data_IF_982734297320
#
_entry.id   IF_982734297320
#
_cell.length_a   1.000
_cell.length_b   1.000
_cell.length_c   1.000
_cell.angle_alpha   90.00
_cell.angle_beta   90.00
_cell.angle_gamma   90.00
#
_symmetry.space_group_name_H-M   'P 1'
#
loop_
_entity.id
_entity.type
_entity.pdbx_description
1 polymer ?
#
# COMPACT_ATOMS: atom_id res chain seq x y z
N UNK A 1 -1.08 20.54 1.68
CA UNK A 1 -2.32 20.09 2.02
C UNK A 1 -1.56 18.51 2.23
N UNK A 2 -1.83 17.97 3.34
CA UNK A 2 -1.51 16.57 3.81
C UNK A 2 -1.65 15.37 2.65
N UNK A 3 -3.38 15.23 2.19
CA UNK A 3 -3.87 14.65 0.67
C UNK A 3 -3.49 14.69 -0.29
N UNK A 4 -2.25 16.06 -0.54
CA UNK A 4 -1.74 15.98 -1.89
C UNK A 4 -0.78 14.90 -1.89
N UNK A 5 0.53 14.95 -0.58
CA UNK A 5 1.47 14.67 -0.53
C UNK A 5 1.25 12.64 -0.29
N UNK A 6 0.41 12.31 0.44
CA UNK A 6 -0.15 11.03 0.77
C UNK A 6 -0.46 10.99 -0.73
N UNK A 7 -0.82 11.16 -1.54
CA UNK A 7 -1.26 10.82 -3.17
C UNK A 7 -0.08 10.62 -4.30
N UNK A 8 0.40 12.18 -3.79
CA UNK A 8 2.26 11.78 -4.60
C UNK A 8 2.96 10.92 -3.78
N UNK A 9 2.99 10.62 -2.79
CA UNK A 9 3.78 9.44 -2.89
C UNK A 9 3.37 8.59 -2.66
N UNK A 10 2.06 7.74 -3.20
CA UNK A 10 1.19 6.40 -3.58
C UNK A 10 2.15 6.38 -5.11
N UNK A 11 1.47 7.50 -5.70
CA UNK A 11 2.41 7.40 -7.03
C UNK A 11 4.01 7.54 -7.42
N UNK A 12 4.53 7.30 -6.26
CA UNK A 12 5.84 7.32 -6.53
C UNK A 12 6.19 6.09 -6.00
N UNK A 13 5.80 5.36 -4.78
CA UNK A 13 5.89 4.29 -4.73
C UNK A 13 5.29 2.91 -5.89
N UNK A 14 4.51 3.90 -6.59
CA UNK A 14 3.78 2.91 -7.50
C UNK A 14 5.01 2.57 -8.78
N UNK A 15 5.41 3.75 -8.98
CA UNK A 15 6.13 4.14 -9.96
C UNK A 15 7.70 2.83 -9.03
N UNK A 16 8.43 2.89 -8.26
CA UNK A 16 9.19 2.42 -8.02
C UNK A 16 8.59 0.74 -7.71
N UNK A 17 7.61 0.72 -7.17
CA UNK A 17 7.52 -0.46 -7.60
C UNK A 17 7.31 -1.42 -8.88
N UNK A 18 6.61 -0.73 -10.30
CA UNK A 18 6.96 -1.16 -11.45
C UNK A 18 7.86 -1.40 -12.00
N UNK A 19 8.99 -0.41 -11.67
CA UNK A 19 10.30 -0.36 -12.02
C UNK A 19 11.08 -1.38 -11.22
N UNK A 20 11.05 -2.04 -10.02
CA UNK A 20 11.52 -3.00 -9.84
C UNK A 20 11.58 -4.33 -10.47
N UNK A 21 9.56 -4.64 -10.34
CA UNK A 21 8.59 -5.26 -11.40
C UNK A 21 9.96 -5.87 -12.40
N UNK A 22 10.14 -4.56 -13.38
CA UNK A 22 10.52 -4.58 -14.92
C UNK A 22 11.65 -5.07 -14.43
N UNK A 23 12.88 -4.27 -13.56
CA UNK A 23 14.23 -5.13 -13.55
C UNK A 23 14.45 -6.55 -12.92
N UNK A 24 13.41 -7.09 -12.34
CA UNK A 24 13.59 -8.50 -11.73
C UNK A 24 13.37 -9.51 -13.03
N UNK A 25 11.78 -8.83 -13.93
CA UNK A 25 11.97 -9.63 -15.20
C UNK A 25 12.72 -9.38 -15.68
N UNK A 26 13.80 -8.86 -16.07
CA UNK A 26 14.77 -8.56 -17.41
C UNK A 26 16.00 -9.41 -16.86
N UNK A 27 16.38 -9.53 -15.24
CA UNK A 27 16.98 -10.20 -14.72
C UNK A 27 17.25 -11.82 -14.37
N UNK A 28 15.88 -11.94 -14.19
CA UNK A 28 15.67 -13.47 -13.79
C UNK A 28 14.30 -14.28 -14.81
N UNK A 29 14.50 -14.94 -15.49
CA UNK A 29 13.16 -15.67 -16.13
C UNK A 29 13.15 -17.08 -16.22
N UNK A 30 12.34 -17.69 -15.42
CA UNK A 30 11.89 -19.29 -14.81
C UNK A 30 10.25 -19.05 -14.40
N UNK A 31 9.61 -20.38 -14.24
CA UNK A 31 8.42 -20.15 -13.77
C UNK A 31 7.83 -19.27 -12.94
N UNK A 32 8.71 -19.01 -12.17
CA UNK A 32 8.08 -18.31 -11.11
C UNK A 32 8.32 -16.52 -11.28
N UNK A 33 8.93 -16.67 -12.16
CA UNK A 33 9.65 -15.15 -12.63
C UNK A 33 8.20 -13.71 -12.21
N UNK A 34 7.43 -13.99 -12.39
CA UNK A 34 5.94 -13.11 -11.85
C UNK A 34 6.01 -13.09 -10.97
N UNK A 35 5.69 -14.06 -10.34
CA UNK A 35 5.44 -14.09 -8.90
C UNK A 35 6.54 -13.10 -8.10
N UNK A 36 7.73 -13.37 -8.47
CA UNK A 36 9.08 -13.16 -7.54
C UNK A 36 9.24 -11.52 -7.79
N UNK A 37 8.96 -10.90 -9.13
CA UNK A 37 9.21 -9.95 -9.69
C UNK A 37 8.18 -8.55 -8.55
N UNK A 38 6.61 -9.34 -8.81
CA UNK A 38 5.74 -8.62 -8.25
C UNK A 38 6.12 -8.90 -6.52
N UNK A 39 6.45 -9.81 -5.84
CA UNK A 39 6.49 -9.97 -4.34
C UNK A 39 8.17 -8.50 -4.32
N UNK A 40 9.15 -8.71 -5.32
CA UNK A 40 10.32 -7.56 -4.94
C UNK A 40 10.05 -6.34 -5.10
N UNK A 41 9.28 -5.77 -6.25
CA UNK A 41 8.53 -4.87 -6.63
C UNK A 41 7.34 -4.15 -5.46
N UNK A 42 7.03 -5.04 -5.00
CA UNK A 42 5.53 -4.49 -4.13
C UNK A 42 6.65 -4.35 -2.46
N UNK A 43 7.80 -5.13 -2.36
CA UNK A 43 8.49 -4.76 -1.10
C UNK A 43 9.29 -3.27 -1.20
N UNK A 44 9.90 -3.40 -2.35
CA UNK A 44 10.70 -1.76 -2.71
C UNK A 44 9.51 -0.91 -2.39
N UNK A 45 8.34 -0.77 -3.57
CA UNK A 45 7.63 0.44 -3.22
C UNK A 45 7.13 0.43 -1.63
N UNK A 46 6.63 -0.65 -0.99
CA UNK A 46 6.36 -0.55 0.25
C UNK A 46 7.38 0.35 1.27
N UNK A 47 8.89 0.26 0.97
CA UNK A 47 9.67 1.19 1.85
C UNK A 47 9.81 2.17 1.57
N UNK A 48 9.85 2.41 0.02
CA UNK A 48 9.73 3.47 -0.10
C UNK A 48 8.35 4.54 -0.17
N UNK A 49 7.80 4.24 0.36
CA UNK A 49 6.03 5.08 0.46
C UNK A 49 6.46 5.26 1.97
N UNK A 50 6.47 4.04 3.07
CA UNK A 50 6.87 4.00 4.62
C UNK A 50 8.04 5.34 4.57
N UNK A 51 9.24 5.13 3.91
CA UNK A 51 10.23 6.42 4.53
C UNK A 51 9.50 7.92 3.78
N UNK A 52 9.11 7.68 3.20
CA UNK A 52 8.52 8.70 2.26
C UNK A 52 6.88 9.75 3.52
N UNK A 53 6.12 8.51 3.76
CA UNK A 53 4.64 9.13 4.95
C UNK A 53 5.56 9.68 5.94
N UNK A 54 6.47 8.80 6.57
CA UNK A 54 7.12 8.79 7.37
C UNK A 54 7.60 9.97 7.99
N UNK A 55 8.19 10.48 6.57
CA UNK A 55 9.47 11.44 6.58
C UNK A 55 8.71 13.10 6.32
N UNK A 56 8.11 13.04 5.52
CA UNK A 56 7.33 14.34 4.62
C UNK A 56 5.57 14.52 5.15
N UNK A 57 5.32 13.17 5.52
CA UNK A 57 3.37 13.04 5.93
C UNK A 57 3.25 13.47 7.22
N UNK A 58 3.70 12.69 8.27
CA UNK A 58 3.44 12.33 9.26
C UNK A 58 4.59 13.38 10.66
N UNK A 59 6.01 13.63 9.91
CA UNK A 59 7.22 13.98 10.23
C UNK A 59 7.32 13.26 11.54
N UNK A 60 7.65 11.85 11.56
CA UNK A 60 7.87 11.23 12.74
C UNK A 60 9.29 10.32 12.49
N UNK A 61 9.99 10.94 14.21
CA UNK A 61 11.44 10.72 14.14
C UNK A 61 11.13 9.50 15.27
N UNK A 62 11.97 8.23 14.60
CA UNK A 62 11.85 6.76 15.43
C UNK A 62 12.85 6.75 16.68
N UNK A 63 12.80 6.18 17.78
CA UNK A 63 13.59 6.14 18.85
C UNK A 63 14.90 5.17 18.42
N UNK A 64 15.06 4.80 17.66
CA UNK A 64 15.95 3.73 17.00
C UNK A 64 15.69 3.18 15.55
N UNK A 65 16.76 1.86 15.18
CA UNK A 65 16.58 1.19 14.23
C UNK A 65 15.71 0.10 14.47
N UNK A 66 15.57 -1.00 15.99
CA UNK A 66 14.39 -1.37 16.63
C UNK A 66 13.30 -0.78 16.17
N UNK A 67 13.10 0.41 16.65
CA UNK A 67 11.79 0.84 16.90
C UNK A 67 10.89 1.32 15.16
N UNK A 68 11.91 1.74 14.73
CA UNK A 68 11.87 2.12 13.02
C UNK A 68 11.28 0.31 12.46
N UNK A 69 11.88 -0.55 12.88
CA UNK A 69 11.68 -1.78 11.85
C UNK A 69 9.89 -1.78 12.84
N UNK A 70 9.74 -1.59 14.25
CA UNK A 70 8.06 -2.35 14.50
C UNK A 70 7.20 -1.46 13.87
N UNK A 71 7.53 0.19 13.58
CA UNK A 71 6.30 0.85 12.84
C UNK A 71 6.49 0.44 11.40
N UNK A 72 7.38 -0.06 10.75
CA UNK A 72 7.26 -0.45 9.60
C UNK A 72 6.42 -2.18 9.18
N UNK A 73 6.75 -2.71 10.04
CA UNK A 73 5.94 -4.38 10.34
C UNK A 73 4.48 -3.43 10.34
N UNK A 74 4.25 -2.57 11.44
CA UNK A 74 2.80 -2.60 11.51
C UNK A 74 1.85 -1.07 10.54
N UNK A 75 3.04 -0.41 9.86
CA UNK A 75 2.53 -0.15 8.62
C UNK A 75 2.47 -0.78 7.57
N UNK A 76 3.16 -2.24 7.20
CA UNK A 76 2.75 -2.71 6.78
C UNK A 76 1.64 -3.53 6.74
N UNK A 77 1.41 -3.93 7.84
CA UNK A 77 0.12 -4.81 8.15
C UNK A 77 -1.08 -3.81 7.91
N UNK A 78 -1.37 -2.72 8.61
CA UNK A 78 -2.30 -2.06 8.40
C UNK A 78 -2.66 -2.05 6.37
N UNK A 79 -1.46 -1.70 5.51
CA UNK A 79 -1.88 -1.95 4.46
C UNK A 79 -2.31 -3.34 3.55
N UNK A 80 -1.98 -3.89 4.69
CA UNK A 80 -2.60 -5.37 4.29
C UNK A 80 -4.18 -5.72 4.45
N UNK A 81 -4.32 -4.75 5.58
CA UNK A 81 -5.91 -5.29 6.48
C UNK A 81 -6.91 -3.81 5.22
N UNK A 82 -6.49 -2.83 5.06
CA UNK A 82 -6.91 -2.05 4.30
C UNK A 82 -7.12 -2.36 2.72
N UNK A 83 -6.34 -3.44 2.48
CA UNK A 83 -6.49 -4.14 0.91
C UNK A 83 -7.92 -5.24 1.03
N UNK A 84 -7.98 -6.08 2.19
CA UNK A 84 -8.76 -6.88 2.34
C UNK A 84 -10.34 -6.09 2.27
N UNK A 85 -10.18 -4.81 3.19
CA UNK A 85 -11.19 -3.77 2.82
C UNK A 85 -11.70 -3.49 1.56
N UNK A 86 -11.02 -3.03 0.73
CA UNK A 86 -11.54 -2.99 -0.40
C UNK A 86 -11.56 -4.07 -1.47
N UNK A 87 -10.90 -4.78 -1.23
CA UNK A 87 -11.73 -6.64 -1.71
C UNK A 87 -12.66 -7.22 -1.55
N UNK A 88 -12.91 -7.02 0.35
CA UNK A 88 -13.89 -7.18 0.73
C UNK A 88 -15.38 -6.51 -0.05
N UNK A 89 -15.22 -5.18 -0.28
CA UNK A 89 -16.29 -4.66 -0.86
C UNK A 89 -16.43 -4.44 -2.64
N UNK A 90 -15.19 -5.06 -3.76
CA UNK A 90 -15.37 -5.05 -4.34
C UNK A 90 -16.08 -6.76 -4.53
N UNK A 91 -16.17 -7.75 -3.64
CA UNK A 91 -16.42 -9.13 -4.19
C UNK A 91 -17.78 -9.19 -3.66
N UNK A 92 -18.39 -8.11 -2.29
CA UNK A 92 -19.64 -7.91 -2.32
C UNK A 92 -20.72 -7.52 -3.15
N UNK A 93 -19.87 -6.37 -4.19
CA UNK A 93 -20.61 -5.86 -5.17
C UNK A 93 -21.28 -6.60 -6.32
N UNK A 94 -19.82 -7.29 -6.45
CA UNK A 94 -20.33 -8.15 -7.40
C UNK A 94 -20.98 -8.96 -7.51
N UNK A 95 -21.17 -9.66 -6.33
CA UNK A 95 -22.14 -11.08 -5.58
C UNK A 95 -23.39 -10.14 -5.76
N UNK A 96 -23.25 -9.51 -4.99
CA UNK A 96 -24.60 -8.76 -4.59
C UNK A 96 -25.39 -8.17 -5.51
N UNK A 97 -24.96 -7.37 -6.93
CA UNK A 97 -25.82 -7.03 -7.78
C UNK A 97 -25.84 -7.45 -9.19
N UNK A 98 -25.27 -8.75 -9.11
CA UNK A 98 -24.62 -9.08 -10.61
C UNK A 98 -24.40 -8.58 -11.48
N UNK A 99 -24.22 -7.13 -11.61
CA UNK A 99 -24.33 -6.12 -12.86
C UNK A 99 -22.67 -5.90 -13.35
N UNK A 100 -22.51 -6.64 -14.40
CA UNK A 100 -20.80 -6.36 -15.17
C UNK A 100 -19.85 -5.38 -14.68
N UNK A 101 -20.53 -4.03 -14.07
CA UNK A 101 -19.66 -3.08 -13.55
C UNK A 101 -19.90 -2.89 -12.00
N UNK A 102 -20.83 -3.74 -11.40
CA UNK A 102 -20.92 -2.96 -9.65
C UNK A 102 -19.55 -3.66 -8.92
N UNK A 103 -18.67 -4.29 -9.47
CA UNK A 103 -17.24 -4.86 -8.70
C UNK A 103 -16.89 -3.48 -9.21
N UNK A 104 -16.51 -2.76 -10.17
CA UNK A 104 -15.78 -1.34 -10.06
C UNK A 104 -16.00 -0.55 -8.88
N UNK A 105 -17.54 -0.01 -9.16
CA UNK A 105 -17.84 0.69 -7.82
C UNK A 105 -17.91 0.07 -6.90
N UNK A 106 -18.26 -0.84 -6.24
CA UNK A 106 -17.16 -1.88 -5.12
C UNK A 106 -16.25 -1.45 -4.68
N UNK A 107 -15.06 -1.96 -5.48
CA UNK A 107 -13.75 -1.17 -5.63
C UNK A 107 -13.43 0.14 -5.25
N UNK A 108 -13.92 1.00 -6.09
CA UNK A 108 -13.82 2.45 -5.65
C UNK A 108 -14.38 2.87 -4.37
N UNK A 109 -15.06 2.46 -3.78
CA UNK A 109 -15.86 2.94 -2.43
C UNK A 109 -15.10 2.21 -1.39
N UNK A 110 -14.19 0.92 -1.69
CA UNK A 110 -13.73 0.25 -1.09
C UNK A 110 -12.62 0.98 -0.66
N UNK A 111 -11.65 1.24 -2.02
CA UNK A 111 -10.30 1.97 -1.53
C UNK A 111 -10.34 3.45 -1.35
N UNK A 112 -11.22 3.76 -1.87
CA UNK A 112 -11.94 5.28 -1.08
C UNK A 112 -12.04 5.22 0.77
N UNK A 113 -12.38 4.09 1.09
CA UNK A 113 -12.78 3.55 2.60
C UNK A 113 -11.85 3.51 3.27
N UNK A 114 -10.75 2.61 2.17
CA UNK A 114 -9.41 1.46 2.83
C UNK A 114 -8.56 2.67 2.85
N UNK A 115 -8.00 3.90 1.67
CA UNK A 115 -7.11 5.03 2.05
C UNK A 115 -7.84 5.89 3.54
N UNK A 116 -8.70 5.95 3.57
CA UNK A 116 -9.36 6.87 4.74
C UNK A 116 -8.76 6.45 6.18
N UNK A 117 -9.37 4.86 6.15
CA UNK A 117 -8.97 4.44 7.30
C UNK A 117 -7.23 4.01 7.31
N UNK A 118 -6.76 3.59 5.98
CA UNK A 118 -5.28 3.75 6.53
C UNK A 118 -4.65 4.97 6.87
N UNK A 119 -5.17 6.47 6.53
CA UNK A 119 -4.84 7.34 7.37
C UNK A 119 -4.77 7.52 8.87
N UNK A 120 -6.01 6.97 9.11
CA UNK A 120 -6.24 6.87 10.76
C UNK A 120 -5.04 6.35 10.99
N UNK A 121 -5.33 4.78 11.00
CA UNK A 121 -4.87 3.72 11.72
C UNK A 121 -3.11 4.27 11.77
N UNK A 122 -2.64 4.48 10.46
CA UNK A 122 -1.32 4.95 10.46
C UNK A 122 -0.75 6.03 11.13
N UNK A 123 -1.30 7.15 11.76
CA UNK A 123 -1.22 8.28 12.62
C UNK A 123 -1.58 7.97 13.89
N UNK A 124 -2.47 7.01 14.35
CA UNK A 124 -2.80 6.71 15.19
C UNK A 124 -1.92 6.01 15.84
N UNK A 125 -1.24 4.70 15.25
CA UNK A 125 -0.82 3.37 15.72
C UNK A 125 0.71 3.57 15.05
N UNK A 126 0.46 3.45 14.25
CA UNK A 126 2.41 3.62 13.25
C UNK A 126 3.15 4.86 13.73
N UNK A 127 2.41 5.84 13.17
CA UNK A 127 3.61 7.23 13.13
C UNK A 127 3.35 7.89 14.90
N UNK A 128 2.50 7.73 15.88
CA UNK A 128 2.00 8.14 17.06
C UNK A 128 3.66 7.96 18.08
N UNK A 129 4.11 9.67 18.53
CA UNK A 129 5.31 9.71 19.28
C UNK A 129 5.08 9.02 21.36
#
# INVERSE_FOLDING_TARGET
MVVFKYSLFAVVSTIINLLVQFLALLLYSAELSLYLAMFVGTSAGLVAKYILDKKYVFHHVTKGKKDDVKKFILYSFFGIFTTSIFWGMEIAFDIIFQHSSAKFLGATLGLSIGYIIKYFLDKKYVFQG
#
